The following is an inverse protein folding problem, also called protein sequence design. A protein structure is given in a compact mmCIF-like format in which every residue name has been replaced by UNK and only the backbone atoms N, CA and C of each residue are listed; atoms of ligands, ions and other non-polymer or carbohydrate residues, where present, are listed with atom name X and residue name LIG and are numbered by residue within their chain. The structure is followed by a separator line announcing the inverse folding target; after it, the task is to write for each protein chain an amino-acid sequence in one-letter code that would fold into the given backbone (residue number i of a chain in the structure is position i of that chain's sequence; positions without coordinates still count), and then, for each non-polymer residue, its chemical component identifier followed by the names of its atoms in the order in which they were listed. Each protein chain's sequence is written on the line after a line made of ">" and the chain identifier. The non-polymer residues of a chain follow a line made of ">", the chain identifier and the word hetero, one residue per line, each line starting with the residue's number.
data_IF_279063881964
#
_entry.id   IF_279063881964
#
_cell.length_a   1.000
_cell.length_b   1.000
_cell.length_c   1.000
_cell.angle_alpha   90.00
_cell.angle_beta   90.00
_cell.angle_gamma   90.00
#
_symmetry.space_group_name_H-M   'P 1'
#
loop_
_entity.id
_entity.type
_entity.pdbx_description
1 polymer ?
#
# COMPACT_ATOMS: atom_id res chain seq x y z
N UNK A 1 -24.46 -22.25 -9.86
CA UNK A 1 -23.33 -22.41 -9.21
C UNK A 1 -23.53 -21.32 -8.54
N UNK A 2 -23.33 -21.59 -7.04
CA UNK A 2 -23.86 -20.65 -5.91
C UNK A 2 -22.45 -19.95 -5.01
N UNK A 3 -22.02 -18.67 -5.01
CA UNK A 3 -21.46 -18.07 -3.99
C UNK A 3 -21.06 -16.71 -4.29
N UNK A 4 -21.79 -15.83 -4.38
CA UNK A 4 -21.49 -14.31 -4.55
C UNK A 4 -22.92 -13.97 -3.51
N UNK A 5 -23.29 -14.82 -2.57
CA UNK A 5 -23.54 -13.79 -1.11
C UNK A 5 -22.31 -13.03 -0.18
N UNK A 6 -23.11 -11.63 -1.06
CA UNK A 6 -23.05 -10.62 -0.10
C UNK A 6 -21.60 -10.26 0.64
N UNK A 7 -20.59 -9.81 0.24
CA UNK A 7 -19.77 -8.78 0.25
C UNK A 7 -20.62 -7.53 -0.41
N UNK A 8 -21.64 -6.66 -0.63
CA UNK A 8 -22.26 -5.72 -1.78
C UNK A 8 -20.84 -5.00 -2.14
N UNK A 9 -21.07 -5.33 -3.50
CA UNK A 9 -20.29 -4.91 -4.20
C UNK A 9 -19.94 -2.86 -3.87
N UNK A 10 -20.53 -2.55 -3.20
CA UNK A 10 -20.51 -0.96 -2.82
C UNK A 10 -19.14 -1.03 -1.89
N UNK A 11 -19.26 -2.33 -0.94
CA UNK A 11 -18.14 -2.33 0.16
C UNK A 11 -16.74 -2.73 -0.69
N UNK A 12 -17.44 -3.32 -1.38
CA UNK A 12 -15.40 -3.97 -2.28
C UNK A 12 -15.21 -2.42 -2.93
N UNK A 13 -16.08 -2.07 -3.22
CA UNK A 13 -16.09 -0.33 -4.31
C UNK A 13 -15.07 0.15 -3.41
N UNK A 14 -15.94 1.05 -2.44
CA UNK A 14 -15.49 1.56 -1.21
C UNK A 14 -14.01 1.36 -0.36
N UNK A 15 -13.48 -0.10 -0.22
CA UNK A 15 -12.34 -0.04 -0.07
C UNK A 15 -11.23 -0.30 -0.81
N UNK A 16 -11.78 -0.49 -2.39
CA UNK A 16 -10.36 -0.12 -3.37
C UNK A 16 -10.30 1.00 -3.87
N UNK A 17 -11.03 2.03 -3.69
CA UNK A 17 -11.69 3.92 -3.33
C UNK A 17 -10.54 4.12 -2.76
N UNK A 18 -10.36 3.36 -1.15
CA UNK A 18 -9.81 4.01 -0.14
C UNK A 18 -8.01 3.62 0.04
N UNK A 19 -8.09 1.83 -0.73
CA UNK A 19 -6.70 1.35 -0.90
C UNK A 19 -6.14 2.92 -1.86
N UNK A 20 -6.65 2.93 -2.65
CA UNK A 20 -6.49 3.84 -4.43
C UNK A 20 -6.02 5.21 -3.94
N UNK A 21 -6.91 5.74 -3.09
CA UNK A 21 -6.90 7.21 -2.70
C UNK A 21 -5.78 6.99 -1.35
N UNK A 22 -5.61 5.87 -0.43
CA UNK A 22 -4.80 6.18 0.87
C UNK A 22 -3.54 7.06 0.31
N UNK A 23 -2.72 7.82 1.85
CA UNK A 23 -2.24 8.99 1.89
C UNK A 23 -1.77 8.78 3.44
N UNK A 24 -0.43 9.22 3.03
CA UNK A 24 0.52 9.28 4.65
C UNK A 24 -0.35 10.88 5.39
N UNK A 25 -0.54 10.34 6.68
CA UNK A 25 -1.36 11.63 7.18
C UNK A 25 0.18 12.35 8.10
N UNK A 26 -0.46 13.60 8.29
CA UNK A 26 0.43 14.56 8.87
C UNK A 26 1.04 13.82 10.06
N UNK A 27 2.12 13.76 10.30
CA UNK A 27 2.45 13.33 11.68
C UNK A 27 2.51 11.88 11.90
N UNK A 28 1.95 11.00 10.74
CA UNK A 28 1.85 9.47 10.87
C UNK A 28 3.11 8.86 10.69
N UNK A 29 4.24 7.80 11.18
CA UNK A 29 5.22 7.31 10.96
C UNK A 29 5.15 6.57 9.66
N UNK A 30 6.14 6.16 8.61
CA UNK A 30 6.15 5.44 7.48
C UNK A 30 5.63 3.91 7.94
N UNK A 31 6.17 3.61 9.48
CA UNK A 31 5.28 1.95 10.08
C UNK A 31 3.93 2.34 9.89
N UNK A 32 3.71 3.13 10.75
CA UNK A 32 2.62 3.57 11.60
C UNK A 32 1.30 3.41 9.96
N UNK A 33 1.79 4.32 8.58
CA UNK A 33 1.31 4.26 7.22
C UNK A 33 1.30 3.02 6.54
N UNK A 34 2.10 2.09 6.60
CA UNK A 34 2.48 0.24 6.52
C UNK A 34 1.86 -0.39 7.12
N UNK A 35 1.46 -0.05 8.37
CA UNK A 35 0.49 -1.30 9.19
C UNK A 35 -0.81 -0.48 8.91
N UNK A 36 -0.81 0.26 8.35
CA UNK A 36 -2.56 0.69 7.96
C UNK A 36 -3.16 0.17 6.64
N UNK A 37 -2.09 0.60 5.95
CA UNK A 37 -2.50 0.10 4.30
C UNK A 37 -2.58 -1.44 4.31
N UNK A 38 -1.77 -2.22 5.14
CA UNK A 38 -1.86 -3.64 5.17
C UNK A 38 -3.11 -4.16 6.00
N UNK A 39 -3.83 -3.26 7.01
CA UNK A 39 -4.94 -3.68 7.52
C UNK A 39 -6.36 -3.61 6.94
N UNK A 40 -5.92 -2.48 5.95
CA UNK A 40 -6.94 -1.85 4.73
C UNK A 40 -7.00 -3.36 3.31
N UNK A 41 -5.43 -3.62 3.50
CA UNK A 41 -6.02 -4.81 1.64
C UNK A 41 -6.53 -5.55 2.54
N UNK A 42 -6.37 -5.78 3.79
CA UNK A 42 -6.53 -7.35 4.88
C UNK A 42 -8.27 -7.48 4.98
N UNK A 43 -8.60 -6.43 5.44
CA UNK A 43 -9.98 -6.00 5.40
C UNK A 43 -10.91 -6.68 3.83
N UNK A 44 -9.99 -6.46 2.61
CA UNK A 44 -10.94 -7.12 1.39
C UNK A 44 -9.92 -7.83 0.87
N UNK A 45 -9.98 -9.42 1.07
CA UNK A 45 -8.84 -10.17 0.41
C UNK A 45 -9.49 -10.39 -1.03
N UNK A 46 -10.60 -10.22 -1.21
CA UNK A 46 -11.06 -10.25 -2.47
C UNK A 46 -11.12 -8.61 -3.77
N UNK A 47 -10.32 -8.10 -3.23
CA UNK A 47 -10.15 -6.22 -3.45
C UNK A 47 -10.01 -6.41 -5.56
N UNK A 48 -9.73 -7.53 -5.85
CA UNK A 48 -9.17 -7.89 -7.59
C UNK A 48 -7.90 -6.99 -7.20
N UNK A 49 -7.29 -6.18 -6.83
CA UNK A 49 -5.97 -5.25 -7.30
C UNK A 49 -4.82 -5.90 -6.92
N UNK A 50 -3.61 -5.77 -8.04
CA UNK A 50 -2.59 -6.89 -8.08
C UNK A 50 -1.57 -6.02 -7.15
N UNK A 51 -0.22 -6.70 -6.64
CA UNK A 51 0.14 -6.25 -5.48
C UNK A 51 1.46 -5.58 -6.42
N UNK A 52 1.76 -4.88 -7.82
CA UNK A 52 2.04 -4.28 -8.13
C UNK A 52 1.57 -2.98 -7.51
N UNK A 53 -0.24 -2.84 -8.38
CA UNK A 53 -0.95 -1.74 -8.24
C UNK A 53 -1.10 -1.28 -6.75
N UNK A 54 -1.30 -1.93 -5.93
CA UNK A 54 -1.28 -2.06 -4.23
C UNK A 54 -0.04 -1.35 -3.98
N UNK A 55 1.48 -2.16 -4.32
CA UNK A 55 2.50 -0.90 -3.73
C UNK A 55 2.95 0.14 -4.60
N UNK A 56 1.57 0.37 -5.90
CA UNK A 56 1.93 1.85 -6.53
C UNK A 56 1.38 2.83 -5.62
N UNK A 57 0.05 2.65 -5.07
CA UNK A 57 -0.88 3.42 -4.93
C UNK A 57 -0.05 3.90 -3.11
N UNK A 58 0.26 2.92 -2.64
CA UNK A 58 0.95 3.07 -1.47
C UNK A 58 2.36 3.74 -1.17
N UNK A 59 2.98 3.51 -2.32
CA UNK A 59 4.24 4.82 -2.72
C UNK A 59 3.64 6.27 -3.21
N UNK A 60 2.68 6.25 -4.10
CA UNK A 60 2.30 7.62 -4.42
C UNK A 60 1.42 8.11 -3.27
N UNK A 61 1.30 7.73 -2.64
CA UNK A 61 0.55 7.93 -1.16
C UNK A 61 1.42 8.56 0.50
N UNK A 62 2.77 8.01 -0.24
CA UNK A 62 3.55 8.71 0.67
C UNK A 62 4.30 9.78 0.55
N UNK A 63 4.40 10.83 2.23
CA UNK A 63 5.05 12.03 1.94
C UNK A 63 6.16 12.08 1.09
N UNK A 64 6.42 13.29 0.85
CA UNK A 64 7.89 13.36 -0.39
C UNK A 64 9.69 13.15 0.37
N UNK A 65 9.42 12.86 1.97
CA UNK A 65 10.39 12.83 2.58
C UNK A 65 10.88 10.81 2.12
N UNK A 66 10.31 10.42 2.58
CA UNK A 66 10.02 9.48 2.74
C UNK A 66 10.01 8.82 1.09
N UNK A 67 9.09 8.85 0.25
CA UNK A 67 9.53 8.52 -1.36
C UNK A 67 11.41 9.04 -1.64
N UNK A 68 11.23 10.28 -1.21
CA UNK A 68 13.10 10.53 -1.44
C UNK A 68 13.85 9.24 -1.09
N UNK A 69 13.68 9.10 0.10
CA UNK A 69 14.52 8.13 0.65
C UNK A 69 14.17 6.29 0.04
N UNK A 70 13.28 6.13 -0.07
CA UNK A 70 13.32 4.97 -1.22
C UNK A 70 13.74 4.96 -2.18
N UNK A 71 13.23 6.27 -2.97
CA UNK A 71 14.36 6.31 -4.26
C UNK A 71 15.61 6.32 -4.24
N UNK A 72 16.39 6.72 -3.12
CA UNK A 72 17.82 6.83 -2.95
C UNK A 72 18.29 5.19 -2.36
N UNK A 73 17.65 4.30 -1.72
CA UNK A 73 17.50 3.51 -1.11
C UNK A 73 17.35 2.13 -2.37
N UNK A 74 16.67 2.43 -3.46
CA UNK A 74 16.17 1.54 -4.34
C UNK A 74 17.53 1.86 -5.70
N UNK A 75 17.58 2.87 -5.47
CA UNK A 75 18.63 3.35 -6.85
C UNK A 75 17.79 3.61 -7.93
N UNK A 76 16.73 4.43 -7.65
CA UNK A 76 15.79 4.24 -8.80
C UNK A 76 14.25 4.69 -8.53
N UNK A 77 13.17 4.68 -9.14
CA UNK A 77 11.86 4.66 -8.90
C UNK A 77 11.71 3.38 -8.57
N UNK A 78 10.87 3.01 -7.07
CA UNK A 78 10.16 1.71 -6.80
C UNK A 78 9.13 1.16 -7.96
N UNK A 79 9.00 1.78 -8.94
CA UNK A 79 8.16 0.86 -9.99
C UNK A 79 9.01 -0.16 -10.78
N UNK A 80 9.99 0.24 -10.76
CA UNK A 80 11.31 -0.68 -11.85
C UNK A 80 11.74 -1.94 -10.84
N UNK A 81 11.35 -1.69 -9.57
CA UNK A 81 11.20 -3.28 -8.67
C UNK A 81 10.07 -4.22 -9.56
N UNK A 82 10.94 -5.11 -8.48
CA UNK A 82 9.72 -6.69 -8.49
C UNK A 82 9.15 -6.07 -7.62
N UNK A 83 7.69 -6.46 -7.16
CA UNK A 83 6.51 -6.51 -5.96
C UNK A 83 7.57 -7.44 -4.69
N UNK A 84 7.97 -8.36 -4.62
CA UNK A 84 8.21 -8.93 -3.76
C UNK A 84 9.80 -7.83 -3.13
N UNK A 85 11.11 -7.15 -3.82
CA UNK A 85 11.81 -5.97 -3.74
C UNK A 85 10.99 -5.34 -2.93
N UNK A 86 10.44 -5.05 -3.80
CA UNK A 86 9.49 -3.36 -3.06
C UNK A 86 8.65 -3.27 -1.72
N UNK A 87 8.43 -4.48 -1.71
CA UNK A 87 7.40 -5.00 -0.17
C UNK A 87 9.02 -4.75 0.76
N UNK A 88 9.83 -5.64 0.54
CA UNK A 88 11.18 -5.81 1.05
C UNK A 88 11.57 -4.88 2.13
N UNK A 89 11.80 -4.13 1.00
CA UNK A 89 12.44 -2.49 1.27
C UNK A 89 11.29 -1.94 2.12
N UNK A 90 10.03 -1.91 1.56
CA UNK A 90 9.25 -1.13 2.50
C UNK A 90 9.14 -1.21 3.88
N UNK A 91 9.31 -2.84 4.14
CA UNK A 91 8.93 -3.30 5.38
C UNK A 91 10.76 -3.01 6.78
N UNK A 92 11.75 -3.10 5.31
CA UNK A 92 13.32 -2.76 6.09
C UNK A 92 12.90 -1.32 6.63
N UNK A 93 12.40 -0.40 5.67
CA UNK A 93 12.50 1.24 6.27
C UNK A 93 10.95 1.76 6.88
N UNK A 94 10.21 1.17 6.80
CA UNK A 94 8.83 1.02 8.39
C UNK A 94 9.82 0.47 9.51
N UNK A 95 10.35 -0.61 9.73
CA UNK A 95 10.66 -1.33 10.97
C UNK A 95 12.09 -0.28 11.59
N UNK A 96 12.53 0.54 10.60
CA UNK A 96 13.97 1.73 10.96
C UNK A 96 12.73 3.15 11.52
N UNK A 97 11.56 3.10 10.98
CA UNK A 97 10.74 4.55 11.65
C UNK A 97 9.77 4.38 12.86
N UNK A 98 9.88 3.18 13.20
CA UNK A 98 8.97 2.65 14.72
C UNK A 98 9.63 3.45 16.03
#
# INVERSE_FOLDING_TARGET
>A
MFLEKFFPDSRTTAIRKDISGIRQLGGESLYEYWERFKKLCASCPHHQISERLLLQYFYEGMNNMERSMIDVASGGALGDMTPVEARHMIEKMASNSQ
#
